data_IF_871027706006
#
_entry.id   IF_871027706006
#
_cell.length_a   1.000
_cell.length_b   1.000
_cell.length_c   1.000
_cell.angle_alpha   90.00
_cell.angle_beta   90.00
_cell.angle_gamma   90.00
#
_symmetry.space_group_name_H-M   'P 1'
#
loop_
_entity.id
_entity.type
_entity.pdbx_description
1 polymer ?
#
# COMPACT_ATOMS: atom_id res chain seq x y z
N UNK A 1 -9.29 -3.96 23.92
CA UNK A 1 -8.20 -3.61 23.08
C UNK A 1 -7.53 -3.22 22.19
N UNK A 2 -7.82 -1.33 23.01
CA UNK A 2 -7.97 -0.81 21.38
C UNK A 2 -7.25 1.11 21.57
N UNK A 3 -7.00 1.03 23.04
CA UNK A 3 -6.69 2.67 23.17
C UNK A 3 -4.78 2.63 23.42
N UNK A 4 -4.23 1.40 23.55
CA UNK A 4 -2.62 1.06 23.44
C UNK A 4 -1.99 1.71 22.12
N UNK A 5 -2.67 0.89 20.58
CA UNK A 5 -2.51 0.89 19.65
C UNK A 5 -2.99 2.26 18.97
N UNK A 6 -3.91 2.90 19.26
CA UNK A 6 -4.34 4.33 18.47
C UNK A 6 -3.48 5.57 19.39
N UNK A 7 -2.74 5.32 20.42
CA UNK A 7 -1.78 6.73 20.85
C UNK A 7 -0.44 6.04 21.10
N UNK A 8 -0.25 4.74 20.55
CA UNK A 8 1.40 5.18 19.31
C UNK A 8 1.45 5.08 18.46
N UNK A 9 0.92 5.05 17.03
CA UNK A 9 0.02 5.78 16.02
C UNK A 9 0.25 6.96 15.84
N UNK A 10 -0.70 7.65 17.03
CA UNK A 10 -0.89 9.07 17.25
C UNK A 10 0.43 9.79 17.49
N UNK A 11 1.13 9.65 18.16
CA UNK A 11 2.61 10.42 18.61
C UNK A 11 3.72 9.99 17.87
N UNK A 12 4.06 9.37 16.83
CA UNK A 12 5.05 9.84 16.06
C UNK A 12 5.33 8.30 15.05
N UNK A 13 4.92 7.17 15.12
CA UNK A 13 4.91 6.10 14.06
C UNK A 13 3.93 5.71 13.32
N UNK A 14 4.28 5.93 12.06
CA UNK A 14 3.18 5.86 10.94
C UNK A 14 2.89 4.29 10.63
N UNK A 15 1.42 4.02 11.22
CA UNK A 15 1.28 2.40 11.28
C UNK A 15 1.43 2.02 10.23
N UNK A 16 2.53 0.71 11.47
CA UNK A 16 2.97 -0.48 10.78
C UNK A 16 2.06 -1.74 10.22
N UNK A 17 0.66 -1.44 10.77
CA UNK A 17 -0.55 -2.48 10.72
C UNK A 17 -0.20 -2.73 8.85
N UNK A 18 0.20 -3.62 8.65
CA UNK A 18 0.28 -3.84 7.13
C UNK A 18 -1.41 -4.46 6.39
N UNK A 19 -2.08 -4.61 7.01
CA UNK A 19 -3.84 -5.01 6.73
C UNK A 19 -4.58 -3.78 6.42
N UNK A 20 -3.85 -2.73 6.48
CA UNK A 20 -4.66 -1.82 6.07
C UNK A 20 -3.79 -0.77 4.22
N UNK A 21 -2.50 -1.53 4.10
CA UNK A 21 -1.68 -0.99 3.09
C UNK A 21 -2.37 -1.98 2.01
N UNK A 22 -1.78 -1.64 0.68
CA UNK A 22 -2.50 -2.18 -0.56
C UNK A 22 -1.34 -2.92 -1.35
N UNK A 23 -1.93 -3.78 -2.00
CA UNK A 23 -0.84 -4.03 -3.40
C UNK A 23 -0.87 -3.79 -4.52
N UNK A 24 0.37 -3.25 -4.77
CA UNK A 24 0.72 -2.24 -5.66
C UNK A 24 0.86 -3.75 -6.97
N UNK A 25 -0.12 -4.44 -8.46
CA UNK A 25 -0.06 -5.08 -9.25
C UNK A 25 0.22 -4.73 -10.33
N UNK A 26 1.65 -5.22 -10.96
CA UNK A 26 1.42 -4.90 -12.34
C UNK A 26 0.58 -6.08 -13.83
N UNK A 27 0.32 -5.20 -14.45
CA UNK A 27 -0.38 -6.31 -14.94
C UNK A 27 0.46 -7.51 -16.23
N UNK A 28 1.45 -6.71 -16.63
CA UNK A 28 2.78 -7.81 -17.36
C UNK A 28 3.46 -8.66 -16.24
N UNK A 29 4.02 -7.91 -15.45
CA UNK A 29 5.03 -8.55 -14.28
C UNK A 29 4.55 -9.18 -13.20
N UNK A 30 3.23 -8.80 -12.79
CA UNK A 30 2.47 -9.39 -11.35
C UNK A 30 3.32 -8.73 -10.23
N UNK A 31 3.15 -8.72 -9.24
CA UNK A 31 4.00 -8.68 -8.13
C UNK A 31 5.64 -8.60 -8.01
N UNK A 32 5.94 -9.10 -8.52
CA UNK A 32 7.31 -9.03 -9.17
C UNK A 32 8.10 -7.81 -10.17
N UNK A 33 8.96 -7.47 -10.08
CA UNK A 33 9.32 -7.15 -11.20
C UNK A 33 11.33 -7.28 -11.18
N UNK A 34 11.94 -7.55 -12.52
CA UNK A 34 13.60 -7.53 -12.14
C UNK A 34 13.85 -6.29 -12.81
N UNK A 35 14.80 -5.61 -11.70
CA UNK A 35 15.26 -4.40 -11.99
C UNK A 35 17.15 -4.78 -12.54
N UNK A 36 17.82 -4.59 -13.41
CA UNK A 36 19.68 -5.39 -13.57
C UNK A 36 19.71 -6.33 -12.97
N UNK A 37 18.85 -7.21 -13.49
CA UNK A 37 19.15 -9.09 -12.91
C UNK A 37 18.89 -9.21 -11.62
N UNK A 38 18.14 -7.87 -10.64
CA UNK A 38 17.34 -8.26 -8.94
C UNK A 38 16.04 -8.70 -9.60
N UNK A 39 15.89 -9.42 -8.96
CA UNK A 39 13.98 -9.59 -8.78
C UNK A 39 13.61 -8.87 -7.59
N UNK A 40 12.75 -7.57 -7.82
CA UNK A 40 12.09 -7.25 -6.45
C UNK A 40 10.47 -7.34 -6.49
N UNK A 41 9.69 -7.52 -5.51
CA UNK A 41 8.60 -7.13 -5.26
C UNK A 41 7.94 -7.07 -4.50
N UNK A 42 6.69 -7.68 -3.88
CA UNK A 42 5.59 -6.60 -2.80
C UNK A 42 5.36 -5.55 -2.96
N UNK A 43 5.33 -4.92 -3.86
CA UNK A 43 5.46 -3.34 -3.84
C UNK A 43 3.37 -2.63 -3.15
N UNK A 44 4.11 -2.13 -2.13
CA UNK A 44 2.73 -1.86 -1.63
C UNK A 44 2.28 -0.10 -1.40
N UNK A 45 1.11 0.25 -1.66
CA UNK A 45 0.62 1.16 -1.11
C UNK A 45 0.84 1.67 0.45
N UNK A 46 1.37 2.75 0.84
CA UNK A 46 1.14 2.14 3.01
C UNK A 46 1.86 4.04 3.27
N UNK A 47 1.98 4.08 4.80
CA UNK A 47 2.36 5.33 5.45
C UNK A 47 3.83 5.21 5.25
N UNK A 48 4.32 6.39 5.18
CA UNK A 48 5.95 6.64 5.21
C UNK A 48 6.27 5.45 6.81
N UNK A 49 7.23 4.62 6.55
CA UNK A 49 7.92 4.33 7.61
C UNK A 49 8.78 5.18 8.20
N UNK A 50 9.10 4.78 9.43
CA UNK A 50 10.53 5.30 10.61
C UNK A 50 11.60 5.48 9.65
N UNK A 51 11.80 4.39 8.64
CA UNK A 51 13.36 4.46 7.65
C UNK A 51 12.66 5.10 6.80
N UNK A 52 11.95 5.47 6.43
CA UNK A 52 11.65 6.32 4.80
C UNK A 52 12.19 6.21 3.69
N UNK A 53 12.19 4.59 3.65
CA UNK A 53 12.39 4.04 2.49
C UNK A 53 11.38 3.58 1.53
N UNK A 54 11.29 3.68 0.67
CA UNK A 54 10.78 3.60 -0.60
C UNK A 54 10.37 2.45 -1.30
N UNK A 55 11.79 2.14 -1.67
CA UNK A 55 12.37 0.53 -2.30
C UNK A 55 11.54 0.31 -3.30
N UNK A 56 10.79 1.26 -3.82
CA UNK A 56 9.66 0.85 -5.16
C UNK A 56 8.28 0.70 -4.36
N UNK A 57 7.96 0.88 -3.35
CA UNK A 57 6.57 1.35 -2.91
C UNK A 57 5.89 2.64 -3.12
N UNK A 58 4.78 2.96 -2.82
CA UNK A 58 3.94 4.58 -2.74
C UNK A 58 3.94 4.46 -1.42
N UNK A 59 4.60 5.62 -1.26
CA UNK A 59 4.34 5.96 0.61
C UNK A 59 3.59 7.36 0.40
N UNK A 60 2.94 6.98 1.33
CA UNK A 60 1.72 9.03 1.81
C UNK A 60 2.71 9.01 2.87
N UNK A 61 2.95 10.50 2.83
CA UNK A 61 3.97 10.93 3.57
C UNK A 61 3.12 11.53 5.13
N UNK A 62 2.10 11.99 5.66
CA UNK A 62 1.52 12.22 6.48
C UNK A 62 0.57 10.82 6.46
N UNK A 63 0.22 10.25 7.66
CA UNK A 63 0.05 8.93 8.53
C UNK A 63 -1.87 8.99 8.27
N UNK A 64 -2.47 10.17 8.59
CA UNK A 64 -3.43 10.65 8.92
C UNK A 64 -4.05 10.76 7.46
N UNK A 65 -3.34 11.27 6.58
CA UNK A 65 -3.45 11.57 5.18
C UNK A 65 -3.79 10.21 4.75
N UNK A 66 -2.55 8.68 4.73
CA UNK A 66 -2.83 7.66 4.05
C UNK A 66 -4.85 7.22 4.58
N UNK A 67 -4.77 7.27 6.33
CA UNK A 67 -6.03 7.22 6.99
C UNK A 67 -7.38 7.45 5.89
N UNK A 68 -7.24 8.47 6.06
CA UNK A 68 -8.48 9.04 4.88
C UNK A 68 -7.61 8.19 3.50
N UNK A 69 -7.02 8.21 2.64
CA UNK A 69 -7.41 7.58 1.71
C UNK A 69 -7.76 6.05 1.58
N UNK A 70 -6.95 5.18 2.56
CA UNK A 70 -7.45 3.44 2.65
C UNK A 70 -8.74 3.77 2.74
N UNK A 71 -9.75 4.52 3.56
CA UNK A 71 -11.10 4.57 3.99
C UNK A 71 -11.70 4.67 2.45
N UNK A 72 -10.99 5.90 1.90
CA UNK A 72 -11.70 6.15 0.78
C UNK A 72 -11.33 4.64 -0.40
N UNK A 73 -10.80 4.55 -0.68
CA UNK A 73 -9.78 3.34 -1.96
C UNK A 73 -11.14 2.52 -0.94
N UNK A 74 -11.26 1.82 0.33
CA UNK A 74 -11.97 0.90 0.57
C UNK A 74 -13.49 1.07 0.03
N UNK A 75 -14.10 1.68 0.48
CA UNK A 75 -15.66 2.76 0.15
C UNK A 75 -15.70 2.73 -1.14
N UNK A 76 -15.19 2.33 -2.49
CA UNK A 76 -15.20 2.01 -3.74
C UNK A 76 -15.67 0.64 -3.82
N UNK A 77 -15.31 -0.30 -2.80
CA UNK A 77 -15.34 -1.92 -3.26
C UNK A 77 -14.37 -2.41 -3.87
N UNK A 78 -14.29 -3.38 -4.15
CA UNK A 78 -12.93 -4.09 -5.07
C UNK A 78 -14.30 -4.80 -6.70
N UNK A 79 -13.73 -3.55 -7.25
CA UNK A 79 -14.54 -4.34 -8.28
C UNK A 79 -14.36 -4.40 -9.82
N UNK A 80 -12.67 -4.04 -9.90
CA UNK A 80 -11.87 -4.52 -11.40
C UNK A 80 -11.19 -5.84 -11.10
N UNK A 81 -11.61 -6.41 -11.84
CA UNK A 81 -10.67 -7.81 -11.75
C UNK A 81 -9.49 -7.49 -12.60
N UNK A 82 -8.42 -8.86 -11.86
CA UNK A 82 -6.64 -8.28 -11.91
C UNK A 82 -6.41 -9.72 -13.09
N UNK A 83 -6.22 -9.47 -14.94
CA UNK A 83 -5.92 -10.31 -15.21
C UNK A 83 -4.96 -10.95 -14.99
N UNK A 84 -5.54 -12.73 -15.59
CA UNK A 84 -4.28 -13.83 -15.08
C UNK A 84 -4.77 -14.39 -13.67
N UNK A 85 -5.46 -13.40 -12.88
CA UNK A 85 -5.65 -13.93 -11.33
C UNK A 85 -7.19 -14.25 -10.98
N UNK A 86 -7.48 -14.85 -9.88
CA UNK A 86 -8.50 -14.72 -9.21
C UNK A 86 -8.78 -13.18 -7.87
N UNK A 87 -7.97 -12.55 -8.25
CA UNK A 87 -8.01 -11.51 -7.49
C UNK A 87 -8.67 -10.14 -8.13
N UNK A 88 -9.57 -9.75 -7.11
CA UNK A 88 -9.68 -8.04 -7.59
C UNK A 88 -9.26 -6.85 -6.89
N UNK A 89 -9.36 -5.69 -7.49
CA UNK A 89 -8.39 -4.76 -7.29
C UNK A 89 -9.32 -3.63 -7.16
N UNK A 90 -9.43 -2.66 -6.17
CA UNK A 90 -9.63 -1.61 -5.72
C UNK A 90 -9.92 -0.27 -6.85
N UNK A 91 -8.98 -0.34 -7.72
CA UNK A 91 -8.63 0.54 -8.70
C UNK A 91 -6.89 0.55 -9.55
N UNK A 92 -6.61 1.59 -10.13
CA UNK A 92 -5.74 2.06 -10.96
C UNK A 92 -4.91 2.74 -10.21
N UNK A 93 -3.41 2.82 -10.49
CA UNK A 93 -2.93 3.50 -9.94
C UNK A 93 -1.93 4.03 -11.18
N UNK A 94 -1.89 5.34 -11.58
CA UNK A 94 -0.81 5.83 -12.23
C UNK A 94 0.29 6.89 -12.09
N UNK A 95 1.38 6.79 -12.01
CA UNK A 95 2.64 7.33 -11.78
C UNK A 95 3.11 8.11 -12.64
N UNK A 96 3.16 9.72 -12.69
CA UNK A 96 3.60 10.53 -13.38
C UNK A 96 5.01 11.17 -13.66
#
# INVERSE_FOLDING_TARGET
>A
MGIMRDLWSTYGFGSTDRQYWFMLWNPVSGDTTNINGIARGNFRLHPMGPLRLSQGCITVVNPGAFDALQKFIRSKGLTMPVPGTTMKAYGTVEVK
#
